data_IF_125630298091
#
_entry.id   IF_125630298091
#
_cell.length_a   1.000
_cell.length_b   1.000
_cell.length_c   1.000
_cell.angle_alpha   90.00
_cell.angle_beta   90.00
_cell.angle_gamma   90.00
#
_symmetry.space_group_name_H-M   'P 1'
#
loop_
_entity.id
_entity.type
_entity.pdbx_description
1 polymer ?
#
# COMPACT_ATOMS: atom_id res chain seq x y z
N UNK A 1 -7.42 6.13 21.73
CA UNK A 1 -5.72 6.00 22.05
C UNK A 1 -5.46 6.97 23.44
N UNK A 2 -3.78 6.61 24.00
CA UNK A 2 -3.37 7.53 24.81
C UNK A 2 -2.62 8.49 24.52
N UNK A 3 -2.98 10.06 24.49
CA UNK A 3 -2.08 10.85 24.64
C UNK A 3 -1.27 11.10 24.84
N UNK A 4 -0.23 11.46 24.65
CA UNK A 4 1.58 11.31 25.37
C UNK A 4 1.73 12.68 25.90
N UNK A 5 1.56 13.85 24.55
CA UNK A 5 1.74 15.13 24.21
C UNK A 5 0.91 16.03 23.68
N UNK A 6 0.64 17.01 24.31
CA UNK A 6 -0.23 18.06 23.81
C UNK A 6 -0.67 18.27 22.38
N UNK A 7 1.21 18.49 21.88
CA UNK A 7 1.40 18.69 20.12
C UNK A 7 1.96 17.80 19.35
N UNK A 8 1.80 17.29 18.67
CA UNK A 8 2.56 16.24 17.18
C UNK A 8 2.99 16.61 16.44
N UNK A 9 4.06 16.81 16.03
CA UNK A 9 4.55 17.29 14.50
C UNK A 9 5.39 15.97 14.11
N UNK A 10 5.15 15.66 12.29
CA UNK A 10 5.48 14.93 12.05
C UNK A 10 5.99 15.53 10.52
N UNK A 11 7.14 15.14 10.38
CA UNK A 11 7.63 15.32 8.47
C UNK A 11 7.91 14.14 8.36
N UNK A 12 6.70 14.22 7.12
CA UNK A 12 6.70 13.16 5.86
C UNK A 12 6.85 13.35 4.60
N UNK A 13 7.33 12.39 3.52
CA UNK A 13 7.09 12.72 2.11
C UNK A 13 5.77 13.68 1.32
N UNK A 14 6.33 14.49 0.73
CA UNK A 14 4.82 15.47 0.97
C UNK A 14 4.08 14.88 -0.37
N UNK A 15 4.14 13.90 -0.88
CA UNK A 15 3.26 12.94 -1.49
C UNK A 15 2.03 11.77 -0.46
N UNK A 16 2.46 12.48 0.96
CA UNK A 16 1.88 11.38 1.63
C UNK A 16 0.59 12.22 2.36
N UNK A 17 1.04 13.65 2.26
CA UNK A 17 0.41 14.80 3.27
C UNK A 17 -0.73 14.96 3.17
N UNK A 18 -1.53 14.93 1.90
CA UNK A 18 -2.98 14.48 1.66
C UNK A 18 -3.65 13.67 2.60
N UNK A 19 -2.96 12.41 2.26
CA UNK A 19 -3.60 11.07 3.09
C UNK A 19 -3.28 10.99 4.43
N UNK A 20 -2.19 11.56 5.32
CA UNK A 20 -1.87 11.56 6.91
C UNK A 20 -2.91 12.52 7.36
N UNK A 21 -2.92 14.21 6.09
CA UNK A 21 -3.92 15.22 7.36
C UNK A 21 -5.26 14.73 7.02
N UNK A 22 -6.00 13.99 5.94
CA UNK A 22 -6.56 13.55 6.39
C UNK A 22 -6.88 12.45 7.18
N UNK A 23 -6.36 11.67 7.36
CA UNK A 23 -6.73 10.29 8.49
C UNK A 23 -6.42 11.04 10.11
N UNK A 24 -5.47 11.98 10.33
CA UNK A 24 -4.85 12.40 11.69
C UNK A 24 -5.39 13.76 11.65
N UNK A 25 -6.05 14.47 11.73
CA UNK A 25 -6.13 16.05 10.99
C UNK A 25 -5.74 16.38 13.00
N UNK A 26 -5.40 16.14 13.84
CA UNK A 26 -5.04 16.70 14.89
C UNK A 26 -3.51 16.90 15.23
N UNK A 27 -2.64 15.95 14.13
CA UNK A 27 -1.31 15.92 14.24
C UNK A 27 -1.29 17.11 12.77
N UNK A 28 -0.04 17.86 13.27
CA UNK A 28 0.89 18.76 12.49
C UNK A 28 1.92 17.86 11.56
N UNK A 29 1.05 17.45 10.22
CA UNK A 29 1.93 17.52 9.26
C UNK A 29 2.97 18.35 8.08
N UNK A 30 4.04 17.77 8.33
CA UNK A 30 5.48 18.71 7.69
C UNK A 30 5.76 18.07 6.16
N UNK A 31 6.13 18.63 5.40
CA UNK A 31 6.91 18.31 4.10
C UNK A 31 8.43 17.62 4.77
N UNK A 32 9.06 16.72 4.33
CA UNK A 32 10.52 16.01 4.72
C UNK A 32 11.25 17.29 4.25
N UNK A 33 11.18 18.15 2.90
CA UNK A 33 12.18 18.75 2.56
C UNK A 33 12.23 20.04 2.87
N UNK A 34 11.37 20.28 4.07
CA UNK A 34 10.95 21.89 4.30
C UNK A 34 11.59 21.43 6.11
N UNK A 35 12.45 22.52 6.79
CA UNK A 35 12.63 22.74 7.96
C UNK A 35 11.52 22.72 8.83
N UNK A 36 11.02 22.34 10.14
CA UNK A 36 10.35 22.78 11.21
C UNK A 36 11.05 23.24 12.13
N UNK A 37 10.53 25.19 11.83
CA UNK A 37 10.83 25.94 12.88
C UNK A 37 11.14 25.26 14.45
N UNK A 38 12.43 25.56 14.89
CA UNK A 38 12.91 24.89 16.15
C UNK A 38 12.23 25.74 17.32
N UNK A 39 11.53 26.80 17.21
CA UNK A 39 10.64 27.47 18.16
C UNK A 39 9.16 26.70 18.20
N UNK A 40 9.06 25.46 17.59
CA UNK A 40 7.64 25.02 17.21
C UNK A 40 7.32 23.53 18.10
N UNK A 41 8.97 22.87 18.65
CA UNK A 41 8.95 21.98 19.28
C UNK A 41 10.35 21.88 20.23
N UNK A 42 9.93 21.38 21.82
CA UNK A 42 10.70 21.18 22.61
C UNK A 42 11.53 19.62 22.58
N UNK A 43 11.03 19.01 21.96
CA UNK A 43 12.09 18.01 21.86
C UNK A 43 11.66 17.10 20.52
N UNK A 44 12.62 16.31 19.82
CA UNK A 44 12.17 15.34 18.59
C UNK A 44 12.85 14.16 18.69
N UNK A 45 12.64 13.10 17.35
CA UNK A 45 13.23 11.90 17.44
C UNK A 45 13.17 11.70 16.09
N UNK A 46 13.90 10.94 15.60
CA UNK A 46 13.63 9.99 14.15
C UNK A 46 12.11 9.11 14.73
N UNK A 47 11.49 8.89 13.23
CA UNK A 47 10.57 8.15 13.25
C UNK A 47 10.70 6.99 13.35
N UNK A 48 11.63 6.57 13.13
CA UNK A 48 12.21 5.11 12.88
C UNK A 48 12.12 4.43 14.23
N UNK A 49 12.75 5.09 15.75
CA UNK A 49 13.29 4.67 16.83
C UNK A 49 11.84 4.16 17.57
N UNK A 50 10.56 5.09 16.87
CA UNK A 50 9.43 4.98 17.73
C UNK A 50 8.61 3.33 17.44
N UNK A 51 9.74 2.29 16.94
CA UNK A 51 9.36 1.05 17.09
C UNK A 51 10.05 0.79 18.14
N UNK A 52 11.00 0.70 18.67
CA UNK A 52 11.72 0.54 20.01
C UNK A 52 10.66 0.80 21.14
N UNK A 53 10.14 1.95 20.88
CA UNK A 53 9.58 2.44 22.36
C UNK A 53 8.24 1.91 22.67
N UNK A 54 7.14 1.94 21.21
CA UNK A 54 6.18 1.14 21.28
C UNK A 54 5.88 -0.31 20.95
N UNK A 55 6.54 -1.06 20.41
CA UNK A 55 6.83 -2.22 19.56
C UNK A 55 7.57 -3.25 20.64
N UNK A 56 8.11 -3.64 21.98
CA UNK A 56 8.83 -4.26 22.32
C UNK A 56 8.63 -5.46 22.58
N UNK A 57 7.50 -6.01 22.11
CA UNK A 57 7.07 -7.25 22.06
C UNK A 57 6.18 -7.45 21.27
N UNK A 58 5.55 -8.94 20.90
CA UNK A 58 4.50 -9.61 20.00
C UNK A 58 3.10 -9.08 20.13
N UNK A 59 2.72 -8.92 21.33
CA UNK A 59 1.55 -8.45 21.89
C UNK A 59 1.40 -6.77 21.56
N UNK A 60 2.36 -6.30 21.77
CA UNK A 60 1.98 -4.84 21.13
C UNK A 60 1.50 -4.46 20.06
N UNK A 61 1.74 -5.54 18.82
CA UNK A 61 0.99 -5.42 17.40
C UNK A 61 -0.09 -6.37 17.92
N UNK A 62 -0.95 -6.83 18.62
CA UNK A 62 -2.01 -7.28 18.42
C UNK A 62 -3.42 -6.41 18.88
N UNK A 63 -3.22 -5.49 19.10
CA UNK A 63 -4.21 -4.32 18.99
C UNK A 63 -4.57 -3.29 18.00
N UNK A 64 -4.20 -3.76 17.13
CA UNK A 64 -4.17 -3.18 15.55
C UNK A 64 -5.15 -3.89 14.42
N UNK A 65 -6.79 -3.76 14.98
CA UNK A 65 -7.70 -4.00 14.15
C UNK A 65 -8.05 -3.37 12.95
N UNK A 66 -7.81 -2.36 13.17
CA UNK A 66 -8.46 -1.15 12.27
C UNK A 66 -7.16 -0.27 11.31
N UNK A 67 -7.82 -0.08 10.21
CA UNK A 67 -7.21 0.74 9.22
C UNK A 67 -6.16 2.55 10.52
N UNK A 68 -5.65 2.70 9.77
CA UNK A 68 -5.11 3.79 10.55
C UNK A 68 -4.80 5.50 9.32
N UNK A 69 -4.99 5.01 8.26
CA UNK A 69 -5.29 5.51 7.16
C UNK A 69 -6.37 5.88 6.10
N UNK A 70 -6.99 6.63 5.73
CA UNK A 70 -8.63 6.97 5.12
C UNK A 70 -8.34 7.01 3.73
N UNK A 71 -8.20 6.20 3.05
CA UNK A 71 -8.34 6.88 1.62
C UNK A 71 -9.34 7.92 1.29
N UNK A 72 -9.64 8.80 0.25
CA UNK A 72 -10.54 9.15 -0.10
C UNK A 72 -11.48 8.64 -0.86
N UNK A 73 -12.46 8.50 -0.50
CA UNK A 73 -13.79 7.64 -0.56
C UNK A 73 -14.62 8.15 -2.03
N UNK A 74 -14.35 9.56 -2.17
CA UNK A 74 -15.08 9.90 -3.31
C UNK A 74 -14.51 9.58 -4.55
N UNK A 75 -12.77 9.90 -4.40
CA UNK A 75 -12.58 9.38 -5.30
C UNK A 75 -12.27 7.92 -5.54
N UNK A 76 -12.06 7.12 -4.77
CA UNK A 76 -12.05 5.40 -5.05
C UNK A 76 -13.97 5.17 -5.55
N UNK A 77 -14.33 5.89 -5.06
CA UNK A 77 -16.11 5.68 -5.84
C UNK A 77 -16.26 6.08 -7.07
N UNK A 78 -15.52 7.13 -7.74
CA UNK A 78 -15.46 7.25 -8.74
C UNK A 78 -14.46 6.43 -10.01
N UNK A 79 -13.24 5.96 -9.60
CA UNK A 79 -12.24 4.84 -9.62
C UNK A 79 -13.02 3.71 -9.88
N UNK A 80 -13.83 3.48 -8.89
CA UNK A 80 -14.29 2.02 -8.90
C UNK A 80 -15.69 2.07 -10.00
N UNK A 81 -16.04 3.10 -10.54
CA UNK A 81 -17.68 3.00 -11.59
C UNK A 81 -16.81 3.20 -12.88
N UNK A 82 -15.61 3.63 -12.93
CA UNK A 82 -14.81 3.91 -14.27
C UNK A 82 -14.44 2.31 -14.75
N UNK A 83 -13.43 1.68 -13.85
CA UNK A 83 -12.91 0.64 -14.42
C UNK A 83 -13.92 -0.67 -14.18
N UNK A 84 -14.56 -0.82 -13.08
CA UNK A 84 -15.39 -2.21 -13.51
C UNK A 84 -17.34 -2.08 -13.21
N UNK A 85 -17.70 -2.90 -13.69
CA UNK A 85 -19.26 -3.29 -13.28
C UNK A 85 -20.20 -3.29 -11.65
N UNK A 86 -20.63 -2.86 -10.92
CA UNK A 86 -21.26 -3.40 -9.50
C UNK A 86 -20.97 -5.40 -9.55
N UNK A 87 -21.55 -5.82 -10.71
CA UNK A 87 -21.34 -7.29 -10.41
C UNK A 87 -19.97 -7.90 -10.73
N UNK A 88 -18.94 -7.43 -11.29
CA UNK A 88 -17.76 -7.57 -11.02
C UNK A 88 -17.00 -7.84 -9.92
N UNK A 89 -15.51 -8.33 -9.74
CA UNK A 89 -14.91 -8.03 -8.69
C UNK A 89 -13.35 -7.62 -9.39
N UNK A 90 -13.24 -6.45 -8.43
CA UNK A 90 -12.18 -5.52 -8.95
C UNK A 90 -10.80 -5.96 -8.41
N UNK A 91 -9.42 -6.63 -8.70
CA UNK A 91 -8.66 -7.08 -8.04
C UNK A 91 -7.35 -6.29 -8.47
N UNK A 92 -6.67 -5.48 -7.26
CA UNK A 92 -5.70 -4.42 -7.49
C UNK A 92 -4.16 -5.58 -7.60
N UNK A 93 -3.66 -5.35 -8.74
CA UNK A 93 -2.40 -5.76 -8.63
C UNK A 93 -1.21 -5.19 -8.58
N UNK A 94 0.20 -5.81 -8.15
CA UNK A 94 1.47 -4.90 -8.18
C UNK A 94 2.63 -6.00 -7.70
N UNK A 95 3.27 -6.66 -9.24
CA UNK A 95 4.23 -7.78 -9.53
C UNK A 95 5.82 -7.43 -9.02
N UNK A 96 6.26 -6.60 -8.89
CA UNK A 96 7.61 -5.81 -9.29
C UNK A 96 8.06 -4.75 -7.86
N UNK A 97 9.39 -5.37 -7.37
CA UNK A 97 9.82 -4.26 -6.79
C UNK A 97 11.12 -3.45 -7.34
N UNK A 98 11.43 -2.32 -7.76
CA UNK A 98 12.30 -1.68 -7.63
C UNK A 98 13.71 -1.30 -6.76
N UNK A 99 13.52 -2.27 -6.06
CA UNK A 99 14.64 -1.99 -4.40
C UNK A 99 15.74 -2.88 -5.45
N UNK A 100 17.14 -2.16 -4.91
CA UNK A 100 17.99 -2.61 -5.78
C UNK A 100 18.74 -3.71 -5.30
N UNK A 101 18.67 -4.12 -4.25
CA UNK A 101 19.13 -4.91 -3.38
C UNK A 101 18.62 -6.78 -3.63
N UNK A 102 17.15 -6.50 -3.48
CA UNK A 102 16.02 -7.37 -3.03
C UNK A 102 15.17 -7.79 -3.83
N UNK A 103 14.86 -6.20 -4.48
CA UNK A 103 14.04 -6.59 -5.65
C UNK A 103 13.65 -7.92 -6.72
N UNK A 104 14.32 -7.75 -7.25
CA UNK A 104 14.23 -9.26 -8.07
C UNK A 104 13.72 -10.45 -7.65
N UNK A 105 14.38 -10.89 -6.53
CA UNK A 105 14.23 -11.81 -5.83
C UNK A 105 12.98 -12.02 -5.03
N UNK A 106 11.79 -10.83 -5.21
CA UNK A 106 10.95 -10.43 -4.14
C UNK A 106 10.22 -10.28 -5.27
N UNK A 107 10.16 -9.91 -6.84
CA UNK A 107 9.35 -9.62 -7.63
C UNK A 107 8.53 -11.16 -8.72
N UNK A 108 7.43 -11.21 -9.41
CA UNK A 108 6.55 -12.17 -9.66
C UNK A 108 6.62 -11.94 -11.23
N UNK A 109 6.79 -12.82 -11.84
CA UNK A 109 6.19 -12.80 -13.67
C UNK A 109 5.27 -12.99 -13.60
N UNK A 110 4.63 -11.43 -14.74
CA UNK A 110 3.62 -10.46 -14.75
C UNK A 110 2.57 -11.71 -14.87
N UNK A 111 2.94 -12.61 -16.33
CA UNK A 111 2.03 -13.65 -16.88
C UNK A 111 1.47 -14.77 -16.09
N UNK A 112 2.23 -15.44 -15.32
CA UNK A 112 1.78 -16.22 -14.27
C UNK A 112 0.99 -15.99 -13.13
N UNK A 113 1.21 -14.83 -13.01
CA UNK A 113 0.40 -14.09 -11.39
C UNK A 113 -0.98 -13.57 -12.32
N UNK A 114 -1.27 -12.71 -13.56
CA UNK A 114 -2.38 -12.64 -13.73
C UNK A 114 -2.92 -13.48 -14.00
N UNK A 115 -2.72 -14.42 -15.28
CA UNK A 115 -2.80 -15.98 -15.48
C UNK A 115 -4.35 -16.53 -14.10
N UNK A 116 -3.24 -16.72 -13.00
CA UNK A 116 -3.69 -17.32 -11.93
C UNK A 116 -4.84 -16.63 -10.90
N UNK A 117 -5.31 -15.25 -11.83
CA UNK A 117 -6.37 -14.25 -11.30
C UNK A 117 -7.30 -14.37 -11.92
N UNK A 118 -7.20 -14.15 -13.69
CA UNK A 118 -8.02 -14.15 -14.25
C UNK A 118 -9.03 -14.75 -14.29
N UNK A 119 -10.50 -14.29 -14.77
CA UNK A 119 -11.79 -15.25 -14.23
C UNK A 119 -12.97 -14.12 -14.83
N UNK A 120 -13.78 -14.89 -15.71
CA UNK A 120 -14.53 -13.98 -16.35
C UNK A 120 -15.71 -12.85 -15.91
N UNK A 121 -15.79 -13.07 -14.65
CA UNK A 121 -16.33 -11.95 -13.66
C UNK A 121 -14.65 -10.98 -13.18
N UNK A 122 -13.98 -10.80 -13.28
CA UNK A 122 -12.87 -10.67 -12.37
C UNK A 122 -12.06 -9.67 -13.46
N UNK A 123 -11.92 -8.17 -12.88
CA UNK A 123 -11.19 -7.12 -13.56
C UNK A 123 -9.96 -6.86 -12.70
N UNK A 124 -8.55 -6.90 -13.83
CA UNK A 124 -7.27 -7.07 -12.75
C UNK A 124 -7.07 -5.12 -12.96
N UNK A 125 -6.66 -4.70 -12.25
CA UNK A 125 -6.25 -2.92 -12.19
C UNK A 125 -4.83 -3.22 -11.71
N UNK A 126 -4.12 -2.09 -12.44
CA UNK A 126 -2.49 -2.01 -12.12
C UNK A 126 -2.06 -0.76 -11.03
N UNK A 127 -1.92 -1.86 -10.26
CA UNK A 127 -1.28 -1.24 -8.57
C UNK A 127 0.19 -0.77 -8.87
N UNK A 128 0.92 -1.60 -10.01
CA UNK A 128 2.32 -1.34 -10.11
C UNK A 128 2.95 0.23 -10.42
N UNK A 129 3.95 0.74 -9.94
CA UNK A 129 4.40 1.75 -9.67
C UNK A 129 5.74 1.84 -10.31
N UNK A 130 6.03 3.18 -11.34
CA UNK A 130 7.07 3.03 -12.58
C UNK A 130 6.55 2.37 -13.99
N UNK A 131 7.09 2.64 -14.83
CA UNK A 131 6.60 2.78 -16.22
C UNK A 131 6.38 1.20 -16.20
N UNK A 132 5.35 0.21 -16.75
CA UNK A 132 5.37 -1.06 -17.42
C UNK A 132 4.25 -0.78 -18.27
N UNK A 133 4.05 -0.17 -19.16
CA UNK A 133 3.20 0.49 -20.25
C UNK A 133 3.30 -1.08 -21.58
N UNK A 134 4.46 -0.76 -21.65
CA UNK A 134 5.13 -1.81 -22.87
C UNK A 134 4.42 -3.30 -22.22
N UNK A 135 4.95 -3.68 -21.10
CA UNK A 135 4.53 -5.21 -20.64
C UNK A 135 3.41 -5.61 -20.63
N UNK A 136 2.69 -4.31 -20.01
CA UNK A 136 0.89 -4.55 -20.34
C UNK A 136 0.43 -4.89 -21.61
N UNK A 137 1.18 -4.57 -22.40
CA UNK A 137 0.82 -4.15 -23.74
C UNK A 137 1.44 -5.48 -24.35
N UNK A 138 2.03 -6.21 -24.05
CA UNK A 138 2.46 -7.43 -24.07
C UNK A 138 1.60 -8.47 -24.05
N UNK A 139 1.61 -8.27 -22.63
CA UNK A 139 0.38 -9.41 -21.96
C UNK A 139 -0.70 -9.23 -22.73
N UNK A 140 -1.59 -8.15 -22.97
CA UNK A 140 -2.55 -8.59 -23.93
C UNK A 140 -2.53 -8.98 -24.95
N UNK A 141 -1.77 -8.43 -25.76
CA UNK A 141 -1.00 -9.05 -27.33
C UNK A 141 -0.79 -10.41 -27.03
N UNK A 142 -0.43 -10.73 -26.55
CA UNK A 142 0.42 -12.46 -26.45
C UNK A 142 -0.44 -13.39 -25.85
N UNK A 143 -1.27 -12.87 -25.19
CA UNK A 143 -2.17 -13.82 -23.75
C UNK A 143 -3.19 -13.50 -23.30
N UNK A 144 -3.81 -12.80 -24.51
CA UNK A 144 -5.37 -12.17 -23.96
C UNK A 144 -5.61 -11.66 -22.71
N UNK A 145 -4.97 -10.73 -21.61
CA UNK A 145 -4.99 -10.69 -20.50
C UNK A 145 -4.80 -9.44 -20.42
N UNK A 146 -5.86 -8.55 -20.35
CA UNK A 146 -6.12 -7.48 -19.78
C UNK A 146 -5.94 -6.39 -18.27
N UNK A 147 -4.52 -6.16 -18.45
CA UNK A 147 -4.94 -5.38 -16.80
C UNK A 147 -5.01 -3.90 -17.17
N UNK A 148 -6.45 -3.63 -16.36
CA UNK A 148 -6.50 -2.22 -16.56
C UNK A 148 -5.74 -1.17 -15.49
N UNK A 149 -5.71 -0.12 -16.69
CA UNK A 149 -5.09 1.14 -16.12
C UNK A 149 -5.94 2.34 -15.64
N UNK A 150 -5.75 3.12 -14.36
CA UNK A 150 -6.81 4.60 -14.17
C UNK A 150 -5.75 5.29 -14.54
N UNK A 151 -6.50 6.19 -15.21
CA UNK A 151 -5.79 7.35 -16.01
C UNK A 151 -5.81 8.69 -15.13
N UNK A 152 -6.33 8.48 -13.59
CA UNK A 152 -6.21 9.78 -13.52
C UNK A 152 -5.76 9.43 -11.79
N UNK A 153 -4.50 8.64 -11.48
CA UNK A 153 -3.89 7.99 -11.01
C UNK A 153 -2.23 8.03 -11.34
N UNK A 154 -1.59 8.50 -11.11
CA UNK A 154 0.08 7.82 -11.25
C UNK A 154 0.36 7.24 -9.97
N UNK A 155 0.42 5.92 -9.89
CA UNK A 155 1.06 5.25 -9.01
C UNK A 155 2.32 5.04 -8.52
N UNK A 156 2.95 6.25 -8.83
CA UNK A 156 4.03 6.36 -8.31
C UNK A 156 4.51 7.62 -7.31
N UNK A 157 4.10 8.70 -8.14
CA UNK A 157 3.98 10.50 -7.26
C UNK A 157 3.06 10.58 -6.84
N UNK A 158 1.53 9.98 -7.26
CA UNK A 158 0.08 10.80 -6.39
C UNK A 158 0.04 9.37 -5.94
N UNK A 159 0.50 9.39 -4.22
CA UNK A 159 0.35 8.28 -3.33
C UNK A 159 -1.01 8.64 -2.60
N UNK A 160 -1.82 9.65 -2.54
CA UNK A 160 -3.16 9.76 -2.16
C UNK A 160 -3.91 8.92 -3.18
N UNK A 161 -3.98 9.16 -4.08
CA UNK A 161 -4.58 8.93 -5.28
C UNK A 161 -4.46 7.16 -5.74
N UNK A 162 -3.19 6.90 -5.50
CA UNK A 162 -3.41 5.30 -5.02
C UNK A 162 -3.59 4.83 -4.17
N UNK A 163 -3.86 5.17 -3.04
CA UNK A 163 -4.35 4.84 -1.94
C UNK A 163 -6.09 4.96 -2.24
N UNK A 164 -6.68 5.74 -2.99
CA UNK A 164 -7.48 5.73 -3.19
C UNK A 164 -8.22 4.40 -4.35
N UNK A 165 -7.28 4.09 -4.88
CA UNK A 165 -7.11 3.14 -6.51
C UNK A 165 -7.78 1.97 -5.69
N UNK A 166 -6.19 1.59 -4.36
CA UNK A 166 -6.65 0.43 -3.88
C UNK A 166 -7.49 0.71 -3.07
N UNK A 167 -8.67 1.38 -2.40
CA UNK A 167 -9.71 1.45 -1.71
C UNK A 167 -10.44 1.03 -2.60
N UNK A 168 -10.95 1.34 -4.39
CA UNK A 168 -11.55 0.87 -4.88
C UNK A 168 -11.56 -0.95 -5.32
N UNK A 169 -10.76 -1.47 -5.36
CA UNK A 169 -10.56 -2.11 -5.32
C UNK A 169 -11.41 -2.84 -4.23
N UNK A 170 -12.10 -4.57 -4.44
CA UNK A 170 -12.53 -5.35 -3.45
C UNK A 170 -11.19 -5.97 -2.77
N UNK A 171 -9.60 -6.55 -3.51
CA UNK A 171 -8.95 -7.05 -2.89
C UNK A 171 -7.58 -6.33 -3.40
N UNK A 172 -6.65 -6.73 -3.11
CA UNK A 172 -5.19 -6.78 -3.47
C UNK A 172 -4.51 -8.02 -3.82
N UNK A 173 -3.69 -8.21 -4.60
CA UNK A 173 -3.00 -9.21 -4.69
C UNK A 173 -1.51 -8.65 -5.38
N UNK A 174 -0.44 -8.83 -4.68
CA UNK A 174 1.02 -8.16 -4.67
C UNK A 174 2.26 -9.27 -4.43
N UNK A 175 3.00 -8.73 -5.02
CA UNK A 175 4.91 -9.53 -4.58
C UNK A 175 4.91 -8.41 -2.98
N UNK A 176 6.14 -8.72 -2.52
CA UNK A 176 6.69 -7.97 -1.30
C UNK A 176 7.04 -6.38 -2.09
N UNK A 177 6.04 -5.67 -1.96
CA UNK A 177 6.38 -3.90 -2.38
C UNK A 177 6.18 -2.72 -1.63
N UNK A 178 6.27 -1.52 -2.02
CA UNK A 178 5.52 -0.64 -0.94
C UNK A 178 3.96 -0.60 -1.12
N UNK A 179 3.35 -0.98 -2.24
CA UNK A 179 1.84 -0.88 -2.22
C UNK A 179 1.23 -1.58 -0.90
N UNK A 180 1.74 -3.13 -0.54
CA UNK A 180 1.24 -3.76 0.61
C UNK A 180 1.18 -3.28 1.38
N UNK A 181 1.91 -2.00 1.86
CA UNK A 181 2.02 -1.34 3.22
C UNK A 181 0.75 -0.25 3.00
N UNK A 182 0.57 0.33 1.96
CA UNK A 182 -0.31 1.66 1.49
C UNK A 182 -1.69 0.46 1.94
N UNK A 183 -2.04 -0.59 1.12
CA UNK A 183 -3.09 -1.51 1.52
C UNK A 183 -3.45 -1.98 2.67
N UNK A 184 -2.09 -2.44 3.39
CA UNK A 184 -2.53 -2.41 4.68
C UNK A 184 -2.78 -1.35 5.80
N UNK A 185 -2.42 -0.12 5.23
CA UNK A 185 -2.67 0.95 6.25
C UNK A 185 -4.03 1.01 5.91
N UNK A 186 -4.76 1.47 5.04
CA UNK A 186 -6.22 1.66 4.58
C UNK A 186 -7.32 0.56 4.91
N UNK A 187 -6.43 -0.96 5.35
CA UNK A 187 -7.34 -1.99 5.90
C UNK A 187 -7.69 -2.68 4.92
N UNK A 188 -7.04 -2.58 3.44
CA UNK A 188 -7.82 -3.18 2.17
C UNK A 188 -7.20 -4.54 2.31
N UNK A 189 -8.26 -5.51 2.31
CA UNK A 189 -7.79 -7.22 1.95
C UNK A 189 -6.78 -7.35 0.83
N UNK A 190 -5.70 -7.74 1.69
CA UNK A 190 -4.19 -8.15 0.78
C UNK A 190 -3.44 -9.42 0.84
N UNK A 191 -3.59 -10.34 -0.24
CA UNK A 191 -2.95 -11.16 -0.29
C UNK A 191 -1.19 -11.25 -0.95
N UNK A 192 -0.40 -11.10 0.05
CA UNK A 192 1.34 -10.80 -0.64
C UNK A 192 1.86 -12.37 -0.60
N UNK A 193 2.67 -12.38 -2.03
CA UNK A 193 2.99 -13.51 -2.38
C UNK A 193 4.48 -13.52 -2.15
N UNK A 194 5.17 -14.27 -1.47
CA UNK A 194 6.43 -14.14 -0.91
C UNK A 194 7.53 -15.10 -1.92
N UNK A 195 7.71 -14.21 -2.92
CA UNK A 195 8.74 -14.95 -3.31
C UNK A 195 10.53 -15.64 -2.40
N UNK A 196 10.21 -17.01 -2.19
CA UNK A 196 11.39 -17.04 -1.32
C UNK A 196 11.62 -16.75 0.53
N UNK A 197 12.89 -15.95 0.79
CA UNK A 197 12.88 -15.47 2.23
C UNK A 197 12.07 -14.79 2.43
N UNK A 198 10.97 -14.86 3.92
CA UNK A 198 10.41 -13.98 4.61
C UNK A 198 11.51 -12.95 4.78
N UNK A 199 11.10 -10.85 4.64
CA UNK A 199 11.59 -10.17 5.40
C UNK A 199 11.42 -10.13 6.26
N UNK A 200 12.12 -9.36 7.25
CA UNK A 200 11.97 -9.61 8.65
C UNK A 200 10.63 -9.07 9.38
N UNK A 201 10.44 -8.53 8.24
CA UNK A 201 8.90 -7.44 9.17
C UNK A 201 7.35 -8.69 8.87
N UNK A 202 8.48 -9.58 7.91
CA UNK A 202 7.13 -10.82 8.23
C UNK A 202 7.06 -11.72 9.25
N UNK A 203 8.05 -11.81 9.77
CA UNK A 203 8.72 -13.09 10.44
C UNK A 203 8.07 -14.17 9.49
N UNK A 204 9.12 -15.41 10.41
CA UNK A 204 8.95 -16.42 9.42
C UNK A 204 8.34 -17.62 9.30
N UNK A 205 7.22 -17.37 10.25
CA UNK A 205 6.22 -18.29 10.77
C UNK A 205 4.80 -18.07 10.43
N UNK A 206 4.71 -17.29 10.62
CA UNK A 206 3.18 -16.24 9.94
C UNK A 206 2.40 -16.24 8.61
N UNK A 207 1.26 -16.86 8.64
CA UNK A 207 0.38 -16.49 7.32
C UNK A 207 -0.21 -15.20 7.28
N UNK A 208 -0.23 -14.28 8.40
CA UNK A 208 -0.77 -13.39 8.37
C UNK A 208 0.36 -12.18 9.16
N UNK A 209 0.04 -10.95 8.73
CA UNK A 209 0.98 -9.53 8.66
C UNK A 209 0.74 -9.54 10.85
N UNK A 210 1.73 -9.25 11.31
CA UNK A 210 1.64 -8.35 12.44
C UNK A 210 1.60 -6.34 12.71
N UNK A 211 1.92 -6.49 11.28
CA UNK A 211 1.33 -4.77 11.47
C UNK A 211 0.05 -4.85 10.63
N UNK A 212 -0.56 -5.21 9.90
CA UNK A 212 -1.43 -5.34 9.29
C UNK A 212 -2.97 -6.40 9.56
N UNK A 213 -3.24 -6.30 9.82
CA UNK A 213 -4.66 -7.53 9.89
C UNK A 213 -5.70 -8.09 8.73
N UNK A 214 -5.98 -6.73 7.66
CA UNK A 214 -5.78 -7.21 6.57
C UNK A 214 -4.97 -7.86 5.47
N UNK A 215 -3.57 -7.83 5.69
CA UNK A 215 -2.66 -8.79 4.90
C UNK A 215 -2.84 -10.07 5.50
N UNK A 216 -2.23 -11.11 4.30
CA UNK A 216 -2.23 -12.49 4.59
C UNK A 216 -0.79 -12.49 3.19
N UNK A 217 -0.12 -13.88 4.23
CA UNK A 217 0.81 -14.10 3.51
C UNK A 217 1.15 -15.60 2.69
N UNK A 218 1.30 -15.70 1.47
CA UNK A 218 1.40 -17.01 1.02
C UNK A 218 2.72 -17.04 0.22
N UNK A 219 3.51 -18.65 0.26
CA UNK A 219 5.20 -18.46 -0.20
C UNK A 219 4.91 -19.69 -1.22
#
# INVERSE_FOLDING_TARGET
MKQLVPNLLVQIDERLLPLFKRSMPEIAFYPSNQPVDESKYDAHLPMGDLGGIFRSKKEDFANRKDAFLVADKERASKIRQSLCKDDETLIGISWKSKNKQSGLKRSLELKEFAENLSAPSVKLVNLQYGDVKEELEQLKREHGIEILQCADVDNTNDLDGLAALIEACDKVESADNTTVHLAGAIAKETLVHLNGRKNWRWLNQSKSSFWYSSINLIS
#
